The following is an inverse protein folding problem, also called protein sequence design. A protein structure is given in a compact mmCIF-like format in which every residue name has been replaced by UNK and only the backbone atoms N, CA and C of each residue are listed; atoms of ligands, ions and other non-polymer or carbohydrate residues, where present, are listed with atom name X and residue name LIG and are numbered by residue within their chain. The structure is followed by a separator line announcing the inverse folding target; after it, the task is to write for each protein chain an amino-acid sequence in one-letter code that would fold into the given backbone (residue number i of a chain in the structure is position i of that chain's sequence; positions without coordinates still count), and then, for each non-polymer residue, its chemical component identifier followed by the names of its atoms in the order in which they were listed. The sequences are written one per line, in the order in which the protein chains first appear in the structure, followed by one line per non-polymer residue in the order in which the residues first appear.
data_IF_522283305603
#
_entry.id   IF_522283305603
#
_cell.length_a   1.000
_cell.length_b   1.000
_cell.length_c   1.000
_cell.angle_alpha   90.00
_cell.angle_beta   90.00
_cell.angle_gamma   90.00
#
_symmetry.space_group_name_H-M   'P 1'
#
loop_
_entity.id
_entity.type
_entity.pdbx_description
1 polymer ?
#
# COMPACT_ATOMS: atom_id res chain seq x y z
N UNK A 1 -0.16 8.82 14.42
CA UNK A 1 -1.40 8.91 14.05
C UNK A 1 -1.40 9.60 12.63
N UNK A 2 -1.94 9.25 11.58
CA UNK A 2 -2.07 10.71 9.91
C UNK A 2 -3.69 11.77 10.93
N UNK A 3 -3.02 13.06 10.53
CA UNK A 3 -3.80 13.91 11.19
C UNK A 3 -5.04 13.75 10.05
N UNK A 4 -4.98 13.05 8.93
CA UNK A 4 -6.08 13.67 8.25
C UNK A 4 -6.90 12.55 7.84
N UNK A 5 -8.04 12.12 7.74
CA UNK A 5 -9.25 11.17 7.98
C UNK A 5 -9.29 10.15 7.12
N UNK A 6 -8.70 10.66 5.71
CA UNK A 6 -8.60 9.80 4.81
C UNK A 6 -7.23 8.96 4.78
N UNK A 7 -6.44 9.80 4.94
CA UNK A 7 -5.11 8.94 5.07
C UNK A 7 -4.92 8.10 6.11
N UNK A 8 -5.73 8.26 7.34
CA UNK A 8 -6.21 7.27 8.11
C UNK A 8 -6.36 5.96 7.77
N UNK A 9 -7.82 6.34 6.97
CA UNK A 9 -8.31 5.42 5.52
C UNK A 9 -7.10 4.61 5.36
N UNK A 10 -6.52 5.23 4.12
CA UNK A 10 -5.29 4.63 3.43
C UNK A 10 -4.69 3.40 3.92
N UNK A 11 -4.29 4.05 5.64
CA UNK A 11 -3.15 3.33 6.43
C UNK A 11 -3.92 2.01 6.88
N UNK A 12 -5.16 2.42 7.37
CA UNK A 12 -6.00 0.83 7.34
C UNK A 12 -6.28 0.14 6.29
N UNK A 13 -6.45 0.22 5.23
CA UNK A 13 -5.98 -0.51 4.07
C UNK A 13 -4.90 -1.48 4.07
N UNK A 14 -3.51 -0.40 4.40
CA UNK A 14 -2.38 -0.96 3.75
C UNK A 14 -2.09 -1.80 5.26
N UNK A 15 -2.66 -1.63 6.10
CA UNK A 15 -2.23 -2.47 7.49
C UNK A 15 -3.49 -4.06 7.40
N UNK A 16 -4.71 -4.24 6.53
CA UNK A 16 -4.89 -5.23 6.06
C UNK A 16 -4.38 -6.29 4.91
N UNK A 17 -3.39 -5.40 4.27
CA UNK A 17 -2.50 -6.31 3.72
C UNK A 17 -1.40 -7.01 3.95
N UNK A 18 -1.43 -8.08 3.50
CA UNK A 18 -0.67 -9.44 3.71
C UNK A 18 1.17 -9.01 3.77
N UNK A 19 1.91 -8.82 4.52
CA UNK A 19 3.16 -8.33 4.13
C UNK A 19 4.25 -9.20 3.37
N UNK A 20 3.88 -10.89 4.54
CA UNK A 20 4.61 -11.50 4.22
C UNK A 20 4.44 -11.82 2.29
N UNK A 21 3.45 -12.23 1.79
CA UNK A 21 3.13 -12.71 0.30
C UNK A 21 3.73 -11.20 -0.41
N UNK A 22 3.60 -9.79 0.11
CA UNK A 22 3.85 -8.51 -0.88
C UNK A 22 5.36 -8.37 -0.72
N UNK A 23 6.05 -9.10 0.49
CA UNK A 23 7.75 -8.96 0.00
C UNK A 23 7.81 -10.31 -0.30
N UNK A 24 7.33 -11.57 -0.76
CA UNK A 24 7.90 -12.59 -1.14
C UNK A 24 7.19 -11.94 -3.04
N UNK A 25 6.24 -11.14 -3.00
CA UNK A 25 6.57 -10.91 -3.96
C UNK A 25 7.19 -9.68 -4.46
N UNK A 26 8.01 -9.08 -3.85
CA UNK A 26 9.06 -7.70 -4.41
C UNK A 26 8.15 -6.41 -4.83
N UNK A 27 6.82 -6.42 -4.10
CA UNK A 27 5.92 -5.74 -3.92
C UNK A 27 5.58 -4.20 -3.00
N UNK A 28 5.74 -3.51 -3.15
CA UNK A 28 6.73 -2.34 -2.44
C UNK A 28 5.23 -1.05 -2.37
N UNK A 29 4.55 -0.60 -1.42
CA UNK A 29 4.43 0.41 -1.05
C UNK A 29 4.63 1.86 -1.91
N UNK A 30 4.19 2.21 -2.71
CA UNK A 30 4.90 3.48 -3.12
C UNK A 30 4.19 4.57 -4.06
N UNK A 31 4.83 5.44 -4.95
CA UNK A 31 3.74 6.28 -5.78
C UNK A 31 3.57 7.65 -4.77
N UNK A 32 2.68 8.62 -5.11
CA UNK A 32 2.22 9.99 -4.70
C UNK A 32 1.92 9.82 -3.37
N UNK A 33 1.01 8.80 -2.78
CA UNK A 33 0.34 8.81 -1.45
C UNK A 33 2.02 8.58 -0.73
N UNK A 34 2.56 6.86 -0.99
CA UNK A 34 3.78 7.14 0.07
C UNK A 34 3.97 8.06 0.70
N UNK A 35 5.03 8.78 -0.42
CA UNK A 35 5.51 9.96 -0.50
C UNK A 35 5.22 11.41 0.52
N UNK A 36 3.60 11.19 0.50
CA UNK A 36 2.53 12.55 1.27
C UNK A 36 3.05 11.84 2.93
N UNK A 37 2.74 10.40 3.38
CA UNK A 37 2.15 10.24 4.09
C UNK A 37 3.56 10.05 4.72
N UNK A 38 5.00 9.71 4.09
CA UNK A 38 6.64 9.91 4.74
C UNK A 38 6.85 11.35 4.90
N UNK A 39 6.27 12.47 4.41
CA UNK A 39 6.21 14.23 4.70
C UNK A 39 5.26 14.63 5.70
N UNK A 40 4.58 14.00 6.57
CA UNK A 40 3.95 14.61 7.45
C UNK A 40 2.90 15.36 6.45
N UNK A 41 1.96 14.81 5.61
CA UNK A 41 0.62 15.09 5.05
C UNK A 41 0.70 16.52 4.54
N UNK A 42 1.85 16.73 3.41
CA UNK A 42 1.65 18.19 3.16
C UNK A 42 0.92 18.78 2.18
N UNK A 43 -0.14 17.39 1.87
CA UNK A 43 -0.84 17.97 0.70
C UNK A 43 -1.95 15.97 0.79
N UNK A 44 -2.78 16.60 0.50
CA UNK A 44 -3.87 15.57 0.64
C UNK A 44 -3.64 14.29 -0.42
N UNK A 45 -3.40 12.90 -0.37
CA UNK A 45 -3.11 11.64 -1.69
C UNK A 45 -4.37 10.65 -0.97
N UNK A 46 -5.16 10.28 -2.26
CA UNK A 46 -6.35 9.39 -1.93
C UNK A 46 -5.99 7.97 -2.29
N UNK A 47 -5.14 7.80 -3.27
CA UNK A 47 -5.20 6.31 -4.12
C UNK A 47 -3.98 5.78 -3.01
N UNK A 48 -3.87 4.21 -3.10
CA UNK A 48 -2.75 3.55 -2.96
C UNK A 48 -2.20 2.75 -4.19
N UNK A 49 -0.89 2.83 -4.34
CA UNK A 49 0.19 2.31 -5.35
C UNK A 49 0.73 1.61 -4.84
N UNK A 50 1.20 0.22 -5.23
CA UNK A 50 2.09 -1.05 -5.45
C UNK A 50 2.92 -1.13 -6.67
N UNK A 51 4.44 -0.48 -6.00
CA UNK A 51 5.11 -1.09 -7.30
C UNK A 51 6.19 -2.71 -7.31
N UNK A 52 5.83 -3.57 -8.02
CA UNK A 52 5.95 -5.08 -8.23
C UNK A 52 7.63 -5.10 -9.36
N UNK A 53 8.20 -5.42 -8.68
CA UNK A 53 10.00 -5.38 -8.93
C UNK A 53 10.18 -6.81 -9.76
N UNK A 54 9.68 -7.53 -9.52
CA UNK A 54 9.70 -9.02 -10.33
C UNK A 54 8.72 -9.31 -10.86
N UNK A 55 9.25 -10.22 -11.81
CA UNK A 55 8.34 -10.52 -13.24
C UNK A 55 8.03 -12.02 -12.22
N UNK A 56 8.51 -12.84 -11.36
CA UNK A 56 7.88 -13.58 -10.70
C UNK A 56 6.78 -13.57 -9.45
N UNK A 57 7.36 -12.61 -8.57
CA UNK A 57 6.66 -11.65 -7.70
C UNK A 57 5.22 -11.15 -8.40
N UNK A 58 5.06 -10.36 -9.52
CA UNK A 58 4.01 -9.98 -10.22
C UNK A 58 3.13 -11.19 -10.97
N UNK A 59 3.61 -12.57 -11.16
CA UNK A 59 3.16 -13.84 -11.68
C UNK A 59 2.51 -14.66 -10.13
N UNK A 60 2.68 -14.54 -9.26
CA UNK A 60 2.47 -14.97 -7.94
C UNK A 60 1.40 -13.98 -7.67
N UNK A 61 1.04 -12.80 -7.47
CA UNK A 61 0.46 -11.91 -7.55
C UNK A 61 -0.86 -11.73 -8.56
N UNK A 62 -0.55 -11.93 -9.91
CA UNK A 62 -1.53 -12.42 -10.69
C UNK A 62 -2.51 -13.39 -10.23
N UNK A 63 -1.59 -14.31 -10.19
CA UNK A 63 -2.19 -16.04 -9.56
C UNK A 63 -2.92 -16.34 -8.31
N UNK A 64 -2.56 -15.00 -7.31
CA UNK A 64 -3.41 -15.48 -5.68
C UNK A 64 -4.71 -14.69 -6.07
N UNK A 65 -4.74 -13.32 -6.99
CA UNK A 65 -6.05 -12.98 -7.13
C UNK A 65 -7.14 -13.77 -8.10
N UNK A 66 -8.42 -12.81 -7.63
CA UNK A 66 -9.23 -13.46 -8.74
C UNK A 66 -10.42 -12.42 -8.72
N UNK A 67 -11.90 -12.59 -8.51
CA UNK A 67 -12.62 -11.41 -8.40
C UNK A 67 -12.46 -10.48 -7.32
N UNK A 68 -11.74 -10.87 -6.05
CA UNK A 68 -11.06 -10.10 -5.28
C UNK A 68 -9.62 -10.00 -5.13
N UNK A 69 -8.80 -9.70 -3.77
CA UNK A 69 -7.81 -8.98 -3.62
C UNK A 69 -7.26 -10.61 -2.58
N UNK A 70 -8.45 -11.44 -2.80
CA UNK A 70 -7.89 -12.73 -1.57
C UNK A 70 -7.20 -13.16 -0.65
N UNK A 71 -6.22 -13.40 -0.47
CA UNK A 71 -4.66 -13.42 -0.02
C UNK A 71 -3.61 -13.29 0.13
N UNK A 72 -3.92 -11.52 -0.48
CA UNK A 72 -2.98 -10.09 -0.13
C UNK A 72 -4.11 -9.52 0.72
N UNK A 73 -5.27 -10.00 1.14
CA UNK A 73 -5.41 -9.16 2.83
C UNK A 73 -5.68 -10.47 3.52
N UNK A 74 -5.25 -9.59 4.61
CA UNK A 74 -5.43 -11.08 6.07
C UNK A 74 -6.80 -10.26 6.73
N UNK A 75 -7.37 -9.30 6.46
CA UNK A 75 -9.16 -8.89 6.61
C UNK A 75 -10.16 -8.71 5.77
N UNK A 76 -10.85 -8.95 5.94
CA UNK A 76 -11.76 -9.01 4.87
C UNK A 76 -12.16 -7.28 4.46
N UNK A 77 -12.26 -6.53 3.44
CA UNK A 77 -12.00 -5.16 2.87
C UNK A 77 -13.43 -5.49 1.49
N UNK A 78 -14.96 -4.55 1.84
CA UNK A 78 -15.18 -4.65 0.91
C UNK A 78 -14.99 -4.18 -0.40
N UNK A 79 -15.03 -4.89 -1.26
CA UNK A 79 -14.65 -4.29 -2.88
C UNK A 79 -15.70 -3.85 -3.75
N UNK A 80 -15.56 -2.46 -4.30
CA UNK A 80 -16.31 -1.83 -4.66
C UNK A 80 -16.37 -2.13 -6.47
N UNK A 81 -15.24 -2.88 -6.79
CA UNK A 81 -15.41 -3.07 -8.19
C UNK A 81 -14.35 -4.34 -8.06
N UNK A 82 -15.01 -5.61 -8.97
CA UNK A 82 -13.92 -6.78 -9.41
C UNK A 82 -12.43 -6.59 -9.78
N UNK A 83 -11.19 -7.26 -8.92
CA UNK A 83 -10.23 -7.20 -9.34
C UNK A 83 -10.03 -7.38 -10.80
N UNK A 84 -8.86 -6.25 -11.72
CA UNK A 84 -8.54 -6.67 -12.83
C UNK A 84 -7.07 -6.82 -12.75
N UNK A 85 -6.80 -7.68 -13.61
CA UNK A 85 -5.39 -7.82 -13.66
C UNK A 85 -4.99 -8.36 -15.10
N UNK A 86 -4.32 -7.66 -15.68
CA UNK A 86 -3.68 -7.78 -16.80
C UNK A 86 -1.52 -7.63 -16.85
N UNK A 87 -1.22 -7.41 -17.29
CA UNK A 87 0.25 -7.75 -17.94
C UNK A 87 0.91 -6.65 -17.12
N UNK A 88 0.20 -5.40 -16.95
CA UNK A 88 0.88 -4.11 -16.43
C UNK A 88 0.23 -3.91 -14.97
N UNK A 89 -0.75 -4.24 -14.51
CA UNK A 89 -0.90 -4.44 -13.19
C UNK A 89 -2.51 -4.99 -12.84
N UNK A 90 -2.36 -4.97 -11.37
CA UNK A 90 -3.56 -5.30 -10.60
C UNK A 90 -4.90 -3.83 -9.81
N UNK A 91 -5.49 -3.82 -10.32
CA UNK A 91 -6.46 -2.78 -10.28
C UNK A 91 -7.54 -3.16 -9.68
N UNK A 92 -8.26 -2.75 -8.50
CA UNK A 92 -9.78 -2.68 -7.73
C UNK A 92 -9.94 -1.11 -6.87
N UNK A 93 -10.85 -0.76 -6.07
CA UNK A 93 -11.56 0.21 -5.24
C UNK A 93 -12.37 -0.45 -4.57
N UNK A 94 -11.88 -0.30 -3.13
CA UNK A 94 -12.10 -0.80 -1.94
C UNK A 94 -12.96 0.16 -1.04
N UNK A 95 -13.66 -0.22 -0.26
CA UNK A 95 -14.46 0.95 0.81
C UNK A 95 -14.28 0.67 2.07
N UNK A 96 -13.57 2.28 2.77
CA UNK A 96 -13.22 1.96 3.84
C UNK A 96 -14.16 2.90 4.79
N UNK A 97 -14.73 2.92 6.06
CA UNK A 97 -15.35 3.93 6.74
C UNK A 97 -16.51 4.66 5.35
N UNK A 98 -16.89 3.63 4.55
CA UNK A 98 -17.92 4.39 3.34
C UNK A 98 -17.52 4.96 2.36
N UNK A 99 -15.75 5.24 2.31
CA UNK A 99 -15.68 6.05 0.86
C UNK A 99 -14.57 5.47 0.53
N UNK A 100 -14.85 5.07 -0.62
CA UNK A 100 -13.61 4.57 -2.09
C UNK A 100 -11.97 4.64 -1.82
N UNK A 101 -11.82 3.81 -2.01
CA UNK A 101 -9.66 4.14 -2.56
C UNK A 101 -9.35 3.00 -3.86
N UNK A 102 -9.00 3.50 -4.16
CA UNK A 102 -8.41 2.91 -5.64
C UNK A 102 -7.32 2.32 -5.15
N UNK A 103 -6.83 1.09 -5.75
CA UNK A 103 -5.51 0.34 -5.02
C UNK A 103 -5.21 -0.10 -6.81
N UNK A 104 -3.89 0.33 -6.66
CA UNK A 104 -3.24 -0.45 -7.86
C UNK A 104 -1.91 -1.14 -7.86
N UNK A 105 -1.34 -2.32 -8.08
CA UNK A 105 -0.05 -2.90 -7.62
C UNK A 105 0.31 -3.21 -9.72
N UNK A 106 1.32 -1.99 -9.83
CA UNK A 106 1.73 -1.97 -10.97
C UNK A 106 3.16 -3.01 -11.13
N UNK A 107 3.14 -3.64 -12.52
CA UNK A 107 4.61 -4.69 -12.96
C UNK A 107 5.55 -3.46 -13.16
N UNK A 108 6.43 -3.47 -13.15
CA UNK A 108 7.90 -2.55 -12.60
C UNK A 108 9.39 -3.49 -12.93
N UNK A 109 8.97 -3.88 -14.03
CA UNK A 109 10.87 -4.95 -14.07
C UNK A 109 12.08 -4.09 -15.04
N UNK A 110 11.77 -2.50 -15.09
CA UNK A 110 12.27 -2.14 -16.27
C UNK A 110 13.59 -1.33 -15.17
N UNK A 111 13.38 -1.16 -13.67
CA UNK A 111 14.38 -1.06 -12.77
C UNK A 111 14.56 -1.72 -11.74
N UNK A 112 15.74 -1.59 -11.19
CA UNK A 112 15.28 -2.22 -9.79
C UNK A 112 15.34 -1.58 -8.51
N UNK A 113 14.11 -2.37 -8.37
CA UNK A 113 13.61 -1.13 -7.21
C UNK A 113 13.70 -2.62 -5.31
N UNK A 114 14.54 -1.38 -5.21
CA UNK A 114 14.30 -2.37 -3.02
C UNK A 114 13.10 -1.72 -2.60
N UNK A 115 13.17 -2.31 -1.23
CA UNK A 115 12.05 -1.57 -0.37
C UNK A 115 12.55 -1.60 0.65
N UNK A 116 12.44 -0.48 1.72
CA UNK A 116 13.05 -0.06 3.15
C UNK A 116 11.65 -0.14 3.79
N UNK A 117 12.67 -0.65 5.42
CA UNK A 117 11.02 -0.37 6.27
C UNK A 117 10.97 1.11 6.74
N UNK A 118 10.01 1.55 6.77
CA UNK A 118 10.34 2.60 7.47
C UNK A 118 9.50 2.35 8.50
N UNK A 119 10.52 2.93 9.26
CA UNK A 119 10.47 2.49 10.87
C UNK A 119 9.62 3.65 11.80
N UNK A 120 8.92 5.11 11.11
CA UNK A 120 8.22 5.76 11.75
C UNK A 120 6.85 5.36 12.07
N UNK A 121 6.55 4.60 11.24
CA UNK A 121 4.85 3.99 11.36
C UNK A 121 4.56 3.18 12.45
N UNK A 122 4.80 2.81 13.22
CA UNK A 122 5.17 2.33 14.86
C UNK A 122 5.41 3.59 16.03
N UNK A 123 6.43 4.58 15.38
CA UNK A 123 6.55 5.97 16.54
C UNK A 123 5.77 6.97 16.54
N UNK A 124 4.72 7.17 15.96
CA UNK A 124 3.81 8.32 15.85
C UNK A 124 2.25 8.38 16.59
N UNK A 125 3.17 7.53 17.82
CA UNK A 125 1.97 7.73 19.01
C UNK A 125 2.39 7.95 20.70
N UNK A 126 3.83 8.58 20.25
CA UNK A 126 4.34 9.01 21.20
C UNK A 126 5.54 9.95 21.10
N UNK A 127 5.61 11.30 22.04
CA UNK A 127 6.15 11.89 22.05
C UNK A 127 7.55 12.12 22.55
N UNK A 128 8.68 12.31 21.24
CA UNK A 128 9.77 12.40 21.83
C UNK A 128 10.57 13.27 21.37
N UNK A 129 10.73 14.71 21.84
CA UNK A 129 11.44 15.74 21.45
C UNK A 129 12.97 15.34 21.61
N UNK A 130 13.31 15.05 20.28
CA UNK A 130 14.86 15.08 19.75
C UNK A 130 15.30 16.51 20.23
N UNK A 131 15.97 16.18 21.73
CA UNK A 131 17.44 16.80 21.90
C UNK A 131 18.44 16.83 20.87
N UNK A 132 19.08 17.96 20.31
CA UNK A 132 20.17 17.78 19.57
C UNK A 132 21.28 17.87 20.74
N UNK A 133 22.36 17.13 20.69
CA UNK A 133 23.58 18.31 21.56
C UNK A 133 24.24 18.79 20.67
N UNK A 134 24.46 20.32 21.27
CA UNK A 134 25.24 21.14 20.38
C UNK A 134 26.56 20.67 20.13
#
# INVERSE_FOLDING_TARGET
MFKRPHHQRVAKVLHAFNRDLLQEAECYFGGGTAIVLSLDEYRESVDIDFLCASNDGYRLLRNTVSQDLGQLLTEPIKHLREVRADRYGIRTVLEVDGIPIKVEMVSEGRIAIEGGLDLPYSRRSGSCIRQYPD
#
